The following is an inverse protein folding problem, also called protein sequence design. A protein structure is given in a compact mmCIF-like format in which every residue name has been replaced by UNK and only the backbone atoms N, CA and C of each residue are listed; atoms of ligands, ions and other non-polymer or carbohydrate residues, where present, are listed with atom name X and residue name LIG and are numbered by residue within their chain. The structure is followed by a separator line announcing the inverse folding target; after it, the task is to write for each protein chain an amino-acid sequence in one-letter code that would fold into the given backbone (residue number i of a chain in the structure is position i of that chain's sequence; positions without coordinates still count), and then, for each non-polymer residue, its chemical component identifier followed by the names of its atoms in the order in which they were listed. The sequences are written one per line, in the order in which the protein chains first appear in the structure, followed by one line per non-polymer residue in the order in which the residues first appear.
data_IF_182064293048
#
_entry.id   IF_182064293048
#
_cell.length_a   1.000
_cell.length_b   1.000
_cell.length_c   1.000
_cell.angle_alpha   90.00
_cell.angle_beta   90.00
_cell.angle_gamma   90.00
#
_symmetry.space_group_name_H-M   'P 1'
#
loop_
_entity.id
_entity.type
_entity.pdbx_description
1 polymer ?
#
# COMPACT_ATOMS: atom_id res chain seq x y z
N UNK A 1 15.69 -33.56 10.09
CA UNK A 1 16.41 -32.86 9.87
C UNK A 1 15.65 -31.01 9.73
N UNK A 2 16.30 -30.35 11.29
CA UNK A 2 15.42 -29.29 11.32
C UNK A 2 15.88 -28.14 10.77
N UNK A 3 15.71 -27.52 9.60
CA UNK A 3 16.17 -26.48 9.03
C UNK A 3 16.19 -25.43 9.85
N UNK A 4 17.46 -25.05 9.78
CA UNK A 4 17.50 -23.32 10.86
C UNK A 4 16.70 -22.17 10.13
N UNK A 5 16.04 -21.75 10.86
CA UNK A 5 15.51 -20.12 10.16
C UNK A 5 16.10 -19.03 10.71
N UNK A 6 16.80 -18.51 9.60
CA UNK A 6 17.82 -17.58 9.60
C UNK A 6 16.93 -16.06 9.86
N UNK A 7 16.67 -15.60 10.77
CA UNK A 7 15.95 -14.11 11.13
C UNK A 7 17.33 -13.32 10.56
N UNK A 8 16.78 -12.51 9.82
CA UNK A 8 17.96 -11.51 9.47
C UNK A 8 17.30 -10.41 9.89
N UNK A 9 17.77 -9.60 11.46
CA UNK A 9 16.95 -8.50 12.09
C UNK A 9 18.32 -7.44 11.74
N UNK A 10 17.63 -6.61 10.95
CA UNK A 10 18.79 -5.42 11.05
C UNK A 10 18.16 -4.17 12.16
N UNK A 11 18.39 -4.49 12.97
CA UNK A 11 17.93 -3.09 14.34
C UNK A 11 19.51 -2.66 14.75
N UNK A 12 19.25 -1.37 14.22
CA UNK A 12 19.99 -0.03 15.04
C UNK A 12 18.82 0.64 16.06
N UNK A 13 19.53 0.16 17.33
CA UNK A 13 19.07 1.32 18.14
C UNK A 13 19.55 2.65 18.45
N UNK A 14 18.91 3.73 18.02
CA UNK A 14 19.07 4.82 19.28
C UNK A 14 18.65 6.30 18.31
N UNK A 15 18.00 7.39 19.24
CA UNK A 15 18.12 8.46 19.43
C UNK A 15 16.50 9.59 19.04
N UNK A 16 16.05 9.60 19.68
CA UNK A 16 14.82 10.15 20.16
C UNK A 16 15.00 11.64 19.22
N UNK A 17 13.28 12.38 19.23
CA UNK A 17 12.99 13.30 18.70
C UNK A 17 12.05 14.01 17.12
N UNK A 18 10.79 14.35 17.49
CA UNK A 18 10.09 15.16 16.99
C UNK A 18 9.76 14.87 15.46
N UNK A 19 9.45 14.06 14.81
CA UNK A 19 8.66 14.21 13.46
C UNK A 19 7.69 13.44 13.22
N UNK A 20 6.58 13.80 13.02
CA UNK A 20 4.73 12.95 12.65
C UNK A 20 5.15 12.34 10.78
N UNK A 21 6.50 12.00 10.90
CA UNK A 21 6.41 11.32 9.59
C UNK A 21 6.24 9.59 9.95
N UNK A 22 5.79 8.93 8.58
CA UNK A 22 5.17 7.64 9.24
C UNK A 22 6.20 6.72 9.35
N UNK A 23 6.19 5.84 10.77
CA UNK A 23 7.23 4.87 10.63
C UNK A 23 7.74 3.77 9.52
N UNK A 24 9.00 3.61 9.24
CA UNK A 24 9.05 2.67 7.97
C UNK A 24 7.84 1.08 8.39
N UNK A 25 7.60 0.42 7.45
CA UNK A 25 7.05 -0.27 7.46
C UNK A 25 8.12 -1.37 7.74
N UNK A 26 7.82 -2.15 8.71
CA UNK A 26 8.90 -3.59 9.13
C UNK A 26 8.95 -4.73 7.99
N UNK A 27 10.37 -4.79 7.92
CA UNK A 27 10.16 -6.05 6.62
C UNK A 27 10.51 -7.16 7.36
N UNK A 28 9.63 -8.25 7.11
CA UNK A 28 10.49 -9.71 7.50
C UNK A 28 10.12 -10.60 6.20
N UNK A 29 11.16 -10.92 5.54
CA UNK A 29 11.45 -12.38 4.45
C UNK A 29 10.34 -13.59 5.25
N UNK A 30 9.46 -14.36 4.82
CA UNK A 30 9.65 -15.85 4.59
C UNK A 30 9.52 -16.22 3.31
N UNK A 31 10.48 -17.31 2.84
CA UNK A 31 10.40 -17.91 1.95
C UNK A 31 10.39 -20.08 2.32
N UNK A 32 8.87 -19.90 1.95
CA UNK A 32 8.78 -22.00 1.65
C UNK A 32 9.50 -22.20 0.60
N UNK A 33 9.72 -23.35 0.86
CA UNK A 33 10.93 -24.00 -0.28
C UNK A 33 9.91 -23.91 -2.07
N UNK A 34 9.05 -23.62 -1.92
CA UNK A 34 8.42 -23.67 -3.38
C UNK A 34 7.74 -22.34 -3.93
N UNK A 35 7.54 -21.19 -3.09
CA UNK A 35 7.22 -19.74 -3.15
C UNK A 35 8.04 -18.92 -2.23
N UNK A 36 7.71 -17.80 -2.83
CA UNK A 36 8.45 -16.70 -2.19
C UNK A 36 7.08 -16.17 -1.93
N UNK A 37 7.31 -15.83 -0.25
CA UNK A 37 6.05 -14.39 0.15
C UNK A 37 7.15 -13.46 0.82
N UNK A 38 6.33 -12.46 0.53
CA UNK A 38 6.76 -11.14 0.87
C UNK A 38 6.00 -10.35 2.34
N UNK A 39 6.20 -10.54 3.08
CA UNK A 39 5.71 -10.09 4.39
C UNK A 39 6.12 -8.34 4.88
N UNK A 40 5.03 -7.69 4.63
CA UNK A 40 5.06 -6.25 5.09
C UNK A 40 4.03 -5.99 6.65
N UNK A 41 4.61 -5.00 6.75
CA UNK A 41 4.48 -4.46 8.66
C UNK A 41 3.60 -3.03 8.57
N UNK A 42 2.60 -3.08 7.56
CA UNK A 42 1.93 -1.71 7.80
C UNK A 42 1.31 -1.17 8.76
N UNK A 43 1.62 0.33 8.85
CA UNK A 43 1.08 1.49 9.86
C UNK A 43 0.23 2.23 9.52
N UNK A 44 -1.15 2.11 9.85
CA UNK A 44 -1.96 3.69 9.42
C UNK A 44 -1.42 4.74 9.59
N UNK A 45 -1.08 6.00 9.61
CA UNK A 45 -0.33 6.90 10.07
C UNK A 45 -1.56 7.54 11.22
N UNK A 46 -2.67 7.59 10.97
CA UNK A 46 -4.07 7.99 11.64
C UNK A 46 -4.00 7.53 13.32
N UNK A 47 -3.75 6.45 13.26
CA UNK A 47 -4.63 5.31 14.20
C UNK A 47 -3.62 4.75 14.91
N UNK A 48 -2.30 4.76 14.53
CA UNK A 48 -1.05 3.98 15.05
C UNK A 48 -1.02 2.38 15.05
N UNK A 49 -2.38 2.08 14.77
CA UNK A 49 -2.34 0.86 14.76
C UNK A 49 -1.75 0.22 13.13
N UNK A 50 -1.05 -1.10 13.65
CA UNK A 50 -0.12 -1.95 12.64
C UNK A 50 -0.72 -3.31 12.36
N UNK A 51 -0.32 -3.64 11.22
CA UNK A 51 -1.17 -5.17 11.16
C UNK A 51 0.20 -5.60 9.88
N UNK A 52 0.32 -6.84 9.95
CA UNK A 52 1.23 -7.68 8.98
C UNK A 52 0.54 -8.41 7.87
N UNK A 53 0.93 -8.21 7.01
CA UNK A 53 0.38 -8.92 4.93
C UNK A 53 1.66 -9.74 4.96
N UNK A 54 0.72 -10.71 4.19
CA UNK A 54 2.12 -11.62 3.39
C UNK A 54 1.37 -11.35 2.36
N UNK A 55 1.64 -11.24 1.49
CA UNK A 55 1.50 -11.43 -0.60
C UNK A 55 2.61 -12.54 -0.99
N UNK A 56 2.05 -12.91 -1.99
CA UNK A 56 3.25 -13.74 -3.31
C UNK A 56 3.06 -12.79 -4.18
N UNK A 57 4.41 -12.74 -5.27
CA UNK A 57 3.98 -12.46 -6.95
C UNK A 57 2.90 -12.09 -7.50
N UNK A 58 2.03 -13.28 -7.54
CA UNK A 58 0.91 -13.58 -8.25
C UNK A 58 -0.12 -13.01 -8.01
N UNK A 59 -0.02 -12.68 -6.51
CA UNK A 59 -1.14 -11.50 -5.81
C UNK A 59 -0.98 -10.22 -6.15
N UNK A 60 -0.22 -9.62 -6.01
CA UNK A 60 0.28 -8.29 -7.08
C UNK A 60 0.04 -7.81 -8.20
N UNK A 61 -0.07 -8.78 -9.12
CA UNK A 61 -0.29 -9.39 -11.00
C UNK A 61 -1.66 -9.59 -10.48
N UNK A 62 -2.32 -9.85 -9.51
CA UNK A 62 -4.10 -10.16 -9.65
C UNK A 62 -4.29 -8.98 -9.16
N UNK A 63 -3.98 -8.30 -8.27
CA UNK A 63 -4.26 -6.50 -8.22
C UNK A 63 -4.12 -5.79 -9.16
N UNK A 64 -3.26 -5.41 -9.90
CA UNK A 64 -2.86 -4.50 -11.20
C UNK A 64 -3.36 -4.57 -11.79
N UNK A 65 -3.58 -5.96 -12.55
CA UNK A 65 -5.02 -6.51 -13.32
C UNK A 65 -6.10 -6.01 -12.52
N UNK A 66 -6.48 -6.24 -11.47
CA UNK A 66 -7.62 -5.64 -11.37
C UNK A 66 -7.67 -4.17 -10.92
N UNK A 67 -6.91 -3.56 -10.90
CA UNK A 67 -6.96 -1.70 -10.90
C UNK A 67 -7.16 -1.28 -12.31
N UNK A 68 -6.36 -2.06 -12.94
CA UNK A 68 -6.12 -1.38 -14.57
C UNK A 68 -7.86 -1.81 -14.96
N UNK A 69 -8.55 -2.44 -14.89
CA UNK A 69 -9.85 -2.79 -15.40
C UNK A 69 -10.48 -1.71 -14.71
N UNK A 70 -10.86 -1.60 -13.17
CA UNK A 70 -11.42 -0.69 -12.91
C UNK A 70 -10.70 1.03 -13.44
N UNK A 71 -9.76 1.50 -13.75
CA UNK A 71 -8.91 2.31 -14.38
C UNK A 71 -9.59 2.80 -15.64
N UNK A 72 -9.68 1.68 -16.62
CA UNK A 72 -10.30 1.64 -17.60
C UNK A 72 -12.07 1.67 -17.78
N UNK A 73 -12.68 1.16 -16.96
CA UNK A 73 -14.30 1.57 -16.18
C UNK A 73 -14.46 3.02 -16.47
N UNK A 74 -13.38 3.39 -15.52
CA UNK A 74 -13.54 5.01 -14.70
C UNK A 74 -13.17 5.96 -15.84
N UNK A 75 -13.96 5.51 -17.35
CA UNK A 75 -13.38 6.95 -18.36
C UNK A 75 -14.22 8.57 -17.90
N UNK A 76 -15.54 8.15 -17.27
CA UNK A 76 -16.12 9.10 -16.83
C UNK A 76 -16.01 9.94 -15.82
N UNK A 77 -14.89 9.17 -14.40
CA UNK A 77 -14.70 9.25 -13.23
C UNK A 77 -12.75 9.96 -13.60
N UNK A 78 -12.69 11.41 -13.48
CA UNK A 78 -11.76 12.02 -13.64
C UNK A 78 -10.32 11.80 -12.28
N UNK A 79 -11.10 11.58 -11.28
CA UNK A 79 -10.82 11.21 -9.91
C UNK A 79 -10.28 10.48 -9.81
N UNK A 80 -10.97 9.15 -9.61
CA UNK A 80 -10.49 7.93 -9.82
C UNK A 80 -9.35 7.58 -10.73
N UNK A 81 -9.47 7.80 -11.86
CA UNK A 81 -8.26 8.10 -12.68
C UNK A 81 -7.07 8.27 -12.15
N UNK A 82 -7.26 9.96 -11.22
CA UNK A 82 -6.24 10.49 -10.73
C UNK A 82 -5.49 9.60 -9.75
N UNK A 83 -6.56 8.92 -8.73
CA UNK A 83 -6.06 7.81 -7.59
C UNK A 83 -5.00 6.99 -8.19
N UNK A 84 -5.75 6.09 -9.70
CA UNK A 84 -5.02 5.27 -9.89
C UNK A 84 -3.88 5.32 -10.54
N UNK A 85 -4.05 6.26 -11.58
CA UNK A 85 -2.99 6.55 -12.44
C UNK A 85 -1.07 5.82 -12.10
N UNK A 86 -0.71 7.12 -10.65
CA UNK A 86 0.45 6.25 -9.90
C UNK A 86 0.52 5.05 -9.75
N UNK A 87 0.09 4.51 -9.05
CA UNK A 87 0.15 2.66 -9.12
C UNK A 87 0.48 2.17 -10.55
N UNK A 88 -0.96 2.42 -11.60
CA UNK A 88 -0.77 1.70 -12.81
C UNK A 88 0.75 2.14 -13.26
N UNK A 89 1.14 3.57 -13.36
CA UNK A 89 2.87 4.33 -14.06
C UNK A 89 3.98 3.54 -13.24
N UNK A 90 4.06 2.85 -11.96
CA UNK A 90 4.87 2.26 -11.49
C UNK A 90 5.32 0.83 -12.45
N UNK A 91 6.59 0.79 -12.39
CA UNK A 91 7.36 -0.59 -13.42
C UNK A 91 6.40 -1.70 -12.17
N UNK A 92 6.22 -2.49 -13.14
CA UNK A 92 5.88 -3.81 -12.69
C UNK A 92 7.51 -4.95 -12.38
N UNK A 93 8.18 -5.33 -11.36
CA UNK A 93 9.10 -5.80 -11.56
C UNK A 93 8.81 -7.43 -12.31
N UNK A 94 9.66 -7.21 -13.21
CA UNK A 94 10.01 -8.58 -13.88
C UNK A 94 10.26 -9.74 -13.36
N UNK A 95 9.47 -11.25 -13.28
CA UNK A 95 9.73 -12.14 -13.43
C UNK A 95 10.96 -12.90 -14.05
N UNK A 96 11.95 -13.22 -13.57
CA UNK A 96 13.23 -13.88 -14.18
C UNK A 96 12.68 -15.35 -15.17
N UNK A 97 12.63 -15.91 -16.01
CA UNK A 97 12.44 -17.18 -16.54
C UNK A 97 13.58 -18.26 -15.71
N UNK A 98 14.53 -18.21 -15.06
CA UNK A 98 15.20 -18.54 -14.36
C UNK A 98 15.27 -18.86 -13.03
N UNK A 99 15.57 -19.36 -12.14
CA UNK A 99 16.38 -19.12 -10.62
C UNK A 99 16.57 -17.86 -10.10
N UNK A 100 15.48 -17.52 -9.18
CA UNK A 100 15.52 -16.22 -8.39
C UNK A 100 17.29 -16.02 -7.80
N UNK A 101 17.47 -14.97 -8.41
CA UNK A 101 18.77 -14.55 -7.34
C UNK A 101 18.93 -13.67 -6.26
N UNK A 102 19.48 -14.01 -5.31
CA UNK A 102 18.98 -13.08 -3.98
C UNK A 102 19.11 -11.74 -4.08
N UNK A 103 19.89 -11.04 -5.36
CA UNK A 103 19.55 -9.86 -6.25
C UNK A 103 18.00 -9.68 -6.33
N UNK A 104 17.83 -10.25 -7.58
CA UNK A 104 16.44 -9.98 -8.30
C UNK A 104 15.17 -10.33 -6.83
N UNK A 105 15.63 -11.08 -5.30
CA UNK A 105 14.48 -11.05 -4.53
C UNK A 105 14.48 -9.76 -3.95
N UNK A 106 16.08 -9.35 -3.39
CA UNK A 106 15.59 -8.14 -3.00
C UNK A 106 15.01 -6.59 -3.93
N UNK A 107 15.68 -6.58 -4.95
CA UNK A 107 14.92 -5.98 -6.23
C UNK A 107 13.36 -5.95 -6.29
N UNK A 108 13.12 -7.00 -6.26
CA UNK A 108 11.35 -7.26 -5.69
C UNK A 108 10.97 -6.65 -5.00
N UNK A 109 11.13 -7.11 -3.83
CA UNK A 109 11.62 -6.31 -2.67
C UNK A 109 11.21 -4.83 -1.99
N UNK A 110 12.09 -4.16 -2.25
CA UNK A 110 11.71 -2.49 -2.48
C UNK A 110 11.04 -2.51 -3.46
N UNK A 111 10.80 -3.05 -4.42
CA UNK A 111 9.48 -2.76 -5.65
C UNK A 111 8.34 -2.75 -5.33
N UNK A 112 8.09 -4.35 -4.29
CA UNK A 112 6.44 -4.05 -3.89
C UNK A 112 6.30 -3.93 -2.38
N UNK A 113 7.70 -3.10 -1.80
CA UNK A 113 7.38 -2.27 -0.60
C UNK A 113 6.70 -0.96 -1.07
N UNK A 114 7.15 -0.14 -2.21
CA UNK A 114 6.79 1.00 -2.55
C UNK A 114 5.12 0.86 -3.05
N UNK A 115 5.06 -0.16 -3.94
CA UNK A 115 3.83 -0.01 -4.37
C UNK A 115 3.17 -0.63 -3.01
N UNK A 116 2.73 -1.31 -1.58
CA UNK A 116 2.34 -1.19 -1.16
C UNK A 116 2.23 0.00 -0.42
N UNK A 117 3.16 0.76 -0.11
CA UNK A 117 2.66 1.89 0.41
C UNK A 117 1.80 2.67 -0.44
N UNK A 118 1.71 2.67 -1.61
CA UNK A 118 1.20 3.54 -2.58
C UNK A 118 -0.22 2.94 -3.00
N UNK A 119 -0.33 1.96 -2.10
CA UNK A 119 -1.95 1.20 -2.05
C UNK A 119 -2.01 1.97 -0.84
N UNK A 120 -1.89 2.00 0.52
CA UNK A 120 -2.16 2.70 1.42
C UNK A 120 -2.49 3.86 1.16
N UNK A 121 -1.90 4.66 0.43
CA UNK A 121 -2.20 6.23 0.02
C UNK A 121 -3.56 6.59 -0.73
N UNK A 122 -3.91 5.45 -1.89
CA UNK A 122 -4.67 5.64 -2.68
C UNK A 122 -6.00 5.28 -1.86
N UNK A 123 -5.88 4.18 -0.93
CA UNK A 123 -7.22 3.85 0.15
C UNK A 123 -7.30 4.67 0.80
N UNK A 124 -6.08 5.64 1.30
CA UNK A 124 -6.71 6.86 2.21
C UNK A 124 -7.13 8.05 0.71
N UNK A 125 -6.76 8.27 -0.25
CA UNK A 125 -7.44 9.46 -1.17
C UNK A 125 -8.93 8.59 -1.52
N UNK A 126 -9.48 7.40 -1.58
CA UNK A 126 -10.46 7.49 -1.57
C UNK A 126 -11.59 7.66 -0.82
N UNK A 127 -10.81 7.00 0.37
CA UNK A 127 -11.97 7.50 1.44
C UNK A 127 -12.02 8.99 1.93
N UNK A 128 -10.79 9.91 1.46
CA UNK A 128 -11.12 11.31 1.48
C UNK A 128 -12.13 11.73 0.27
N UNK A 129 -11.64 10.79 -0.89
CA UNK A 129 -13.02 11.34 -1.96
C UNK A 129 -14.04 11.10 -1.85
N UNK A 130 -14.50 9.81 -1.07
CA UNK A 130 -16.01 9.63 -0.61
C UNK A 130 -16.70 10.22 0.91
N UNK A 131 -15.73 11.14 1.26
CA UNK A 131 -16.20 12.13 2.59
C UNK A 131 -16.74 13.09 1.65
N UNK A 132 -16.25 13.86 0.88
CA UNK A 132 -16.60 15.12 0.10
C UNK A 132 -17.78 15.40 -0.95
N UNK A 133 -17.88 13.90 -1.67
CA UNK A 133 -19.00 13.62 -2.41
C UNK A 133 -19.94 13.31 -1.80
N UNK A 134 -21.41 13.30 -0.94
CA UNK A 134 -22.38 12.40 -0.17
C UNK A 134 -23.30 12.41 -1.64
N UNK A 135 -23.47 13.64 -2.77
CA UNK A 135 -23.97 13.71 -3.29
C UNK A 135 -23.99 13.05 -4.97
N UNK A 136 -22.91 12.39 -5.27
CA UNK A 136 -22.55 11.70 -6.49
C UNK A 136 -22.93 10.11 -6.17
N UNK A 137 -24.35 9.81 -6.48
CA UNK A 137 -24.46 8.14 -6.83
C UNK A 137 -23.28 7.28 -6.91
N UNK A 138 -23.19 7.29 -8.76
CA UNK A 138 -22.05 6.81 -9.21
C UNK A 138 -20.99 6.54 -8.63
N UNK A 139 -20.19 8.06 -8.33
CA UNK A 139 -19.21 8.33 -8.10
C UNK A 139 -18.83 7.60 -6.86
N UNK A 140 -19.43 7.22 -6.14
CA UNK A 140 -19.92 6.69 -4.72
C UNK A 140 -19.61 5.14 -4.87
N UNK A 141 -20.04 4.49 -6.01
CA UNK A 141 -20.04 3.27 -6.19
C UNK A 141 -18.53 3.10 -6.33
N UNK A 142 -17.98 3.52 -7.71
CA UNK A 142 -17.10 3.55 -8.26
C UNK A 142 -15.67 3.49 -7.17
N UNK A 143 -15.69 4.49 -6.32
CA UNK A 143 -14.91 4.31 -5.66
C UNK A 143 -14.74 3.40 -4.55
N UNK A 144 -16.10 2.93 -3.85
CA UNK A 144 -16.12 1.86 -3.15
C UNK A 144 -15.62 0.41 -3.37
N UNK A 145 -16.13 0.04 -5.03
CA UNK A 145 -15.14 -0.87 -5.46
C UNK A 145 -13.86 -0.85 -5.28
N UNK A 146 -13.07 0.27 -5.43
CA UNK A 146 -11.99 0.73 -5.69
C UNK A 146 -11.26 0.11 -4.33
N UNK A 147 -12.31 0.89 -2.90
CA UNK A 147 -11.65 0.73 -1.97
C UNK A 147 -11.81 -1.00 -1.03
N UNK A 148 -13.01 -1.54 -2.11
CA UNK A 148 -13.18 -3.00 -1.38
C UNK A 148 -11.63 -3.99 -1.87
N UNK A 149 -11.28 -3.72 -2.91
CA UNK A 149 -10.47 -4.27 -3.74
C UNK A 149 -8.67 -4.03 -2.69
N UNK A 150 -8.96 -2.74 -2.47
CA UNK A 150 -7.65 -2.23 -1.48
C UNK A 150 -7.06 -3.05 -0.23
N UNK A 151 -9.17 -2.98 0.11
CA UNK A 151 -9.36 -3.60 1.40
C UNK A 151 -9.37 -4.90 1.76
N UNK A 152 -9.27 -6.10 0.79
CA UNK A 152 -9.48 -6.90 0.61
C UNK A 152 -7.82 -7.59 0.36
N UNK A 153 -7.02 -6.59 -0.40
CA UNK A 153 -5.73 -6.87 -0.51
C UNK A 153 -4.66 -6.34 0.25
N UNK A 154 -5.49 -5.36 1.22
CA UNK A 154 -4.57 -5.19 2.31
C UNK A 154 -4.91 -5.55 4.12
N UNK A 155 -5.43 -6.57 3.56
CA UNK A 155 -6.26 -7.55 4.88
C UNK A 155 -6.59 -7.12 6.16
N UNK A 156 -7.27 -5.48 5.88
CA UNK A 156 -7.11 -4.94 6.97
C UNK A 156 -8.17 -5.55 8.05
N UNK A 157 -7.91 -6.03 9.26
CA UNK A 157 -8.42 -6.48 10.45
C UNK A 157 -10.04 -5.62 10.10
N UNK A 158 -11.08 -6.15 10.12
CA UNK A 158 -11.95 -6.03 10.53
C UNK A 158 -11.85 -5.53 11.60
N UNK A 159 -12.51 -4.09 12.25
CA UNK A 159 -12.13 -3.69 13.30
C UNK A 159 -13.67 -3.93 14.00
N UNK A 160 -13.46 -4.83 14.74
CA UNK A 160 -14.88 -5.67 15.65
C UNK A 160 -14.78 -4.10 16.62
N UNK A 161 -16.38 -3.67 16.11
CA UNK A 161 -17.03 -2.34 16.50
C UNK A 161 -16.44 -1.92 17.91
N UNK A 162 -15.48 -1.46 17.82
CA UNK A 162 -15.30 -0.04 19.21
C UNK A 162 -15.14 1.08 18.78
N UNK A 163 -16.12 1.49 17.82
CA UNK A 163 -16.50 3.37 17.52
C UNK A 163 -17.21 3.99 17.71
N UNK A 164 -17.22 4.55 19.12
CA UNK A 164 -17.51 5.72 19.59
C UNK A 164 -17.37 7.19 18.17
N UNK A 165 -18.57 7.25 17.52
CA UNK A 165 -18.33 7.86 16.45
C UNK A 165 -17.30 8.41 16.04
N UNK A 166 -16.72 8.20 14.98
CA UNK A 166 -15.65 8.86 14.12
C UNK A 166 -15.80 10.18 13.86
N UNK A 167 -17.10 10.19 13.48
CA UNK A 167 -17.64 11.46 13.31
C UNK A 167 -17.32 12.88 14.44
N UNK A 168 -16.86 12.52 15.57
CA UNK A 168 -16.70 13.51 16.63
C UNK A 168 -15.17 13.24 17.00
N UNK A 169 -14.20 12.77 16.30
CA UNK A 169 -12.63 12.80 16.63
C UNK A 169 -12.25 13.33 15.47
N UNK A 170 -12.78 13.72 14.77
CA UNK A 170 -12.45 14.72 13.41
C UNK A 170 -12.62 16.09 13.17
N UNK A 171 -11.36 16.98 12.85
CA UNK A 171 -11.52 18.39 12.96
C UNK A 171 -11.64 18.49 11.22
N UNK A 172 -12.96 18.53 10.42
CA UNK A 172 -12.46 19.01 9.35
C UNK A 172 -12.03 20.33 8.99
N UNK A 173 -10.61 20.29 8.84
CA UNK A 173 -9.74 21.35 8.68
C UNK A 173 -8.61 20.44 8.23
N UNK A 174 -8.17 20.02 7.14
CA UNK A 174 -6.58 19.89 6.91
C UNK A 174 -6.65 19.57 5.16
N UNK A 175 -5.98 20.11 4.00
CA UNK A 175 -5.61 20.03 3.07
C UNK A 175 -4.67 18.40 2.83
N UNK A 176 -5.03 17.76 2.24
CA UNK A 176 -4.29 15.93 1.99
C UNK A 176 -2.76 16.59 2.42
N UNK A 177 -2.76 15.63 3.73
CA UNK A 177 -0.95 15.89 4.43
C UNK A 177 -0.80 14.12 3.56
N UNK A 178 -1.25 13.55 2.73
CA UNK A 178 -0.28 12.99 2.09
C UNK A 178 -0.11 14.05 0.53
N UNK A 179 -0.16 14.84 0.05
CA UNK A 179 0.07 15.64 -0.49
C UNK A 179 1.79 15.48 -1.36
N UNK A 180 2.45 15.95 -0.07
CA UNK A 180 3.58 16.14 0.20
C UNK A 180 4.29 14.99 0.05
N UNK A 181 3.67 13.79 0.82
CA UNK A 181 4.33 12.41 0.61
C UNK A 181 3.97 11.79 -1.06
N UNK A 182 2.94 11.74 -1.56
CA UNK A 182 3.02 11.19 -2.57
C UNK A 182 3.58 12.10 -3.76
N UNK A 183 3.84 13.13 -3.75
CA UNK A 183 4.84 13.86 -4.21
C UNK A 183 6.61 13.57 -3.71
N UNK A 184 6.59 12.99 -2.56
CA UNK A 184 8.01 12.55 -2.01
C UNK A 184 8.34 11.41 -2.67
N UNK A 185 7.07 10.68 -2.94
CA UNK A 185 7.33 9.26 -3.33
C UNK A 185 8.03 9.53 -5.02
N UNK A 186 7.55 10.23 -5.50
CA UNK A 186 7.75 10.32 -6.36
C UNK A 186 9.24 11.29 -6.93
N UNK A 187 9.39 11.58 -5.94
CA UNK A 187 11.12 11.91 -6.39
C UNK A 187 12.17 10.61 -5.83
N UNK A 188 11.60 10.14 -4.74
CA UNK A 188 12.25 8.68 -4.44
C UNK A 188 12.49 7.69 -5.74
N UNK A 189 11.54 7.23 -6.45
CA UNK A 189 11.00 6.88 -7.74
C UNK A 189 12.04 7.11 -8.18
N UNK A 190 12.22 8.47 -9.08
CA UNK A 190 12.86 8.79 -10.07
C UNK A 190 14.96 8.59 -9.27
N UNK A 191 14.76 8.43 -7.94
CA UNK A 191 16.27 8.07 -7.69
C UNK A 191 17.20 6.72 -7.55
N UNK A 192 15.89 5.71 -7.57
CA UNK A 192 16.15 4.32 -7.73
C UNK A 192 16.29 3.56 -9.34
N UNK A 193 15.98 4.55 -10.14
CA UNK A 193 15.50 3.86 -11.59
C UNK A 193 17.14 4.86 -12.19
N UNK A 194 18.32 5.72 -11.69
CA UNK A 194 19.23 6.13 -11.88
C UNK A 194 20.63 5.30 -11.71
#
# INVERSE_FOLDING_TARGET
MPTTLRSISLVTPDAASSDLAPRPVDFSRQTSELHSYFSFTLTCPKTQKHWSIQKRYAQFVALRQQLTRLHAFALTNCRLRTILKPFLDLPFPKKPLSTDSAADIAGRTAAFENMTMLLVAMRYACWMSTLTHEDEDDVLVDLTQVCDVLDGFLLRPKMQHDYTSLAEVLPVKETNPFQSWINGIGAKLTRIMQ
#
